data_IF_432141521108
#
_entry.id   IF_432141521108
#
_cell.length_a   1.000
_cell.length_b   1.000
_cell.length_c   1.000
_cell.angle_alpha   90.00
_cell.angle_beta   90.00
_cell.angle_gamma   90.00
#
_symmetry.space_group_name_H-M   'P 1'
#
loop_
_entity.id
_entity.type
_entity.pdbx_description
1 polymer ?
#
# COMPACT_ATOMS: atom_id res chain seq x y z
N UNK A 1 -3.46 27.35 1.92
CA UNK A 1 -3.04 27.33 3.63
C UNK A 1 -1.60 26.96 3.81
N UNK A 2 -0.47 28.15 3.60
CA UNK A 2 0.35 28.36 3.36
C UNK A 2 1.12 28.46 5.57
N UNK A 3 1.86 27.59 6.23
CA UNK A 3 2.18 28.20 7.33
C UNK A 3 3.57 28.93 7.34
N UNK A 4 3.99 29.83 8.09
CA UNK A 4 4.27 30.92 8.35
C UNK A 4 4.83 30.82 10.01
N UNK A 5 6.11 31.54 10.16
CA UNK A 5 6.66 32.07 11.43
C UNK A 5 6.97 33.31 11.69
N UNK A 6 6.70 33.95 12.27
CA UNK A 6 6.99 35.41 12.29
C UNK A 6 7.86 35.42 13.80
N UNK A 7 9.02 36.26 13.39
CA UNK A 7 10.25 36.75 14.17
C UNK A 7 9.60 37.93 14.64
N UNK A 8 10.09 38.11 16.40
CA UNK A 8 10.63 39.64 16.98
C UNK A 8 11.09 40.68 16.09
N UNK A 9 12.32 39.94 15.36
CA UNK A 9 12.55 41.00 14.34
C UNK A 9 11.62 41.60 13.47
N UNK A 10 10.47 41.40 13.06
CA UNK A 10 9.31 41.65 11.92
C UNK A 10 10.00 40.93 10.19
N UNK A 11 10.86 39.83 10.59
CA UNK A 11 11.08 39.52 9.56
C UNK A 11 9.78 37.88 9.51
N UNK A 12 9.16 37.28 8.55
CA UNK A 12 8.16 36.21 8.36
C UNK A 12 9.31 35.12 6.99
N UNK A 13 9.31 34.04 7.94
CA UNK A 13 9.80 32.51 7.04
C UNK A 13 8.47 31.89 6.84
N UNK A 14 7.98 31.11 5.30
CA UNK A 14 7.65 30.24 5.15
C UNK A 14 8.70 28.74 5.50
N UNK A 15 7.38 28.04 5.75
CA UNK A 15 7.28 26.66 6.67
C UNK A 15 6.97 25.76 5.67
N UNK A 16 7.38 24.73 5.09
CA UNK A 16 6.95 23.76 4.05
C UNK A 16 7.78 22.78 4.63
N UNK A 17 6.03 21.63 5.28
CA UNK A 17 6.21 20.05 5.52
C UNK A 17 6.29 19.25 4.93
N UNK A 18 7.34 18.29 4.86
CA UNK A 18 7.40 17.18 3.83
C UNK A 18 7.00 15.67 4.85
N UNK A 19 6.14 15.22 4.55
CA UNK A 19 5.69 14.03 5.25
C UNK A 19 6.30 13.14 4.79
N UNK A 20 7.53 12.19 5.20
CA UNK A 20 8.29 11.13 5.08
C UNK A 20 7.00 10.05 5.06
N UNK A 21 8.00 8.66 4.44
CA UNK A 21 7.29 6.94 4.90
C UNK A 21 6.21 7.07 5.01
N UNK A 22 4.71 7.97 4.33
CA UNK A 22 3.47 7.54 3.91
C UNK A 22 3.39 5.96 3.56
N UNK A 23 4.46 5.23 3.24
CA UNK A 23 4.35 4.35 2.77
C UNK A 23 4.27 2.79 3.51
N UNK A 24 4.40 2.85 4.53
CA UNK A 24 4.16 2.17 5.45
C UNK A 24 2.66 1.85 5.85
N UNK A 25 1.82 1.94 5.22
CA UNK A 25 0.72 1.38 5.68
C UNK A 25 0.13 0.14 6.32
N UNK A 26 0.22 -0.73 7.28
CA UNK A 26 -0.34 -1.30 7.46
C UNK A 26 -1.92 -1.55 8.08
N UNK A 27 -2.60 -2.69 6.61
CA UNK A 27 -3.84 -2.42 6.65
C UNK A 27 -4.76 -3.47 7.64
N UNK A 28 -3.71 -4.85 8.89
CA UNK A 28 -4.17 -5.41 10.14
C UNK A 28 -4.29 -4.33 10.97
N UNK A 29 -3.37 -3.65 11.58
CA UNK A 29 -3.58 -2.81 12.53
C UNK A 29 -3.61 -1.35 12.55
N UNK A 30 -3.64 -1.03 11.78
CA UNK A 30 -3.87 0.59 11.10
C UNK A 30 -2.83 1.28 11.32
N UNK A 31 -1.59 0.75 11.56
CA UNK A 31 -0.20 1.67 11.54
C UNK A 31 0.27 2.35 10.50
N UNK A 32 1.56 3.16 10.49
CA UNK A 32 1.55 3.40 9.55
C UNK A 32 3.41 3.39 10.06
N UNK A 33 3.75 2.14 10.59
CA UNK A 33 4.92 2.17 11.26
C UNK A 33 5.47 1.03 10.63
N UNK A 34 5.11 0.01 10.03
CA UNK A 34 5.38 -0.93 9.32
C UNK A 34 4.24 -1.79 7.87
N UNK A 35 4.77 -2.14 7.30
CA UNK A 35 4.29 -3.15 5.94
C UNK A 35 3.55 -4.41 6.48
N UNK A 36 2.05 -4.53 6.22
CA UNK A 36 1.28 -5.33 6.35
C UNK A 36 2.11 -7.27 6.50
N UNK A 37 2.94 -7.22 5.77
CA UNK A 37 3.85 -8.64 5.98
C UNK A 37 4.88 -8.40 6.81
N UNK A 38 5.05 -7.63 7.90
CA UNK A 38 5.60 -7.33 9.23
C UNK A 38 4.62 -6.89 10.50
N UNK A 39 3.27 -6.88 10.34
CA UNK A 39 2.50 -6.70 11.54
C UNK A 39 2.59 -8.01 12.57
N UNK A 40 3.11 -7.51 13.80
CA UNK A 40 2.75 -8.15 14.80
C UNK A 40 1.67 -9.14 15.30
N UNK A 41 0.56 -8.36 14.53
CA UNK A 41 -0.83 -8.55 15.13
C UNK A 41 -0.97 -9.69 13.64
N UNK A 42 -0.44 -10.20 12.89
CA UNK A 42 -0.58 -10.89 11.80
C UNK A 42 -0.84 -12.42 12.27
N UNK A 43 -2.33 -12.80 12.33
CA UNK A 43 -2.53 -14.19 12.59
C UNK A 43 -1.58 -15.24 11.62
N UNK A 44 -1.34 -15.76 12.26
CA UNK A 44 -0.33 -17.43 11.82
C UNK A 44 -1.33 -17.74 10.39
N UNK A 45 -0.53 -18.01 9.46
CA UNK A 45 -1.53 -18.82 8.91
C UNK A 45 -1.82 -20.45 8.68
N UNK A 46 -3.32 -20.67 8.74
CA UNK A 46 -3.51 -22.03 9.21
C UNK A 46 -2.68 -22.65 8.39
N UNK A 47 -1.61 -23.41 9.49
CA UNK A 47 -1.23 -24.60 8.37
C UNK A 47 -2.14 -25.53 7.90
N UNK A 48 -2.75 -25.58 6.57
CA UNK A 48 -2.74 -26.31 6.20
C UNK A 48 -2.07 -27.68 6.00
N UNK A 49 -2.12 -28.84 7.12
CA UNK A 49 -1.46 -29.73 7.05
C UNK A 49 -2.37 -30.76 5.60
N UNK A 50 -1.31 -30.35 4.99
CA UNK A 50 -1.69 -31.12 3.52
C UNK A 50 -1.49 -32.41 3.55
N UNK A 51 -2.81 -33.31 4.13
CA UNK A 51 -3.05 -34.72 4.02
C UNK A 51 -2.85 -34.28 2.45
N UNK A 52 -2.25 -36.02 2.07
CA UNK A 52 -1.35 -36.23 0.59
C UNK A 52 -2.42 -37.43 0.45
N UNK A 53 -3.68 -36.96 -0.32
CA UNK A 53 -4.53 -37.39 -0.99
C UNK A 53 -4.15 -37.06 -2.66
N UNK A 54 -3.59 -38.30 -3.13
CA UNK A 54 -3.77 -37.78 -5.30
C UNK A 54 -5.73 -37.66 -5.46
N UNK A 55 -5.93 -36.85 -6.27
CA UNK A 55 -7.22 -36.03 -6.61
C UNK A 55 -7.36 -35.86 -7.65
N UNK A 56 -7.10 -35.92 -9.20
CA UNK A 56 -7.29 -35.10 -10.08
C UNK A 56 -8.07 -34.29 -10.26
N UNK A 57 -8.26 -33.05 -10.27
CA UNK A 57 -9.51 -31.75 -10.76
C UNK A 57 -8.68 -30.53 -11.29
N UNK A 58 -8.28 -30.75 -12.57
CA UNK A 58 -7.46 -29.91 -13.34
C UNK A 58 -8.29 -28.92 -13.51
N UNK A 59 -9.26 -27.83 -13.26
CA UNK A 59 -9.44 -26.57 -13.24
C UNK A 59 -8.81 -25.78 -14.13
N UNK A 60 -8.57 -26.17 -15.47
CA UNK A 60 -8.27 -24.91 -16.17
C UNK A 60 -9.50 -23.41 -16.14
N UNK A 61 -9.05 -23.01 -15.75
CA UNK A 61 -9.50 -21.20 -15.97
C UNK A 61 -9.13 -21.19 -17.65
N UNK A 62 -10.42 -20.23 -18.39
CA UNK A 62 -9.81 -19.77 -19.43
C UNK A 62 -9.40 -18.13 -18.92
N UNK A 63 -7.96 -18.02 -19.09
CA UNK A 63 -7.37 -16.81 -19.30
C UNK A 63 -7.60 -15.98 -20.60
N UNK A 64 -8.92 -15.22 -20.86
CA UNK A 64 -8.81 -14.44 -21.74
C UNK A 64 -7.53 -13.48 -21.69
N UNK A 65 -6.80 -13.69 -23.01
CA UNK A 65 -5.42 -12.70 -23.12
C UNK A 65 -6.00 -12.05 -24.10
N UNK A 66 -7.10 -11.22 -24.07
CA UNK A 66 -6.83 -10.08 -24.99
C UNK A 66 -5.89 -9.10 -24.58
N UNK A 67 -4.72 -9.17 -25.72
CA UNK A 67 -3.85 -8.10 -25.94
C UNK A 67 -4.59 -6.76 -26.25
N UNK A 68 -5.22 -5.76 -26.06
CA UNK A 68 -5.20 -4.66 -26.81
C UNK A 68 -4.68 -3.49 -26.36
N UNK A 69 -3.52 -3.51 -26.99
CA UNK A 69 -2.60 -2.12 -26.63
C UNK A 69 -4.12 -0.71 -26.58
N UNK A 70 -4.23 -0.11 -25.71
CA UNK A 70 -4.61 1.38 -25.72
C UNK A 70 -3.59 2.08 -24.61
N UNK A 71 -2.98 2.46 -25.45
CA UNK A 71 -2.15 4.00 -24.92
C UNK A 71 -3.31 5.18 -24.73
N UNK A 72 -2.69 5.15 -22.95
CA UNK A 72 -3.31 7.03 -22.58
C UNK A 72 -4.20 6.56 -21.91
N UNK A 73 -4.18 6.46 -19.79
CA UNK A 73 -4.66 8.10 -19.09
C UNK A 73 -3.30 7.34 -18.05
N UNK A 74 -3.62 9.42 -17.89
CA UNK A 74 -2.72 10.11 -17.29
C UNK A 74 -3.56 9.55 -15.67
N UNK A 75 -3.07 9.46 -14.49
CA UNK A 75 -2.97 8.97 -13.45
C UNK A 75 -2.79 10.66 -12.56
N UNK A 76 -3.62 11.58 -12.75
CA UNK A 76 -3.65 12.45 -11.41
C UNK A 76 -5.14 12.39 -11.28
N UNK A 77 -5.64 12.12 -10.14
CA UNK A 77 -6.24 12.95 -8.54
C UNK A 77 -6.10 12.03 -7.61
N UNK A 78 -5.14 12.53 -6.39
CA UNK A 78 -5.38 12.53 -4.92
C UNK A 78 -3.92 13.60 -4.67
#
# INVERSE_FOLDING_TARGET
MEASMDYDSGEESIISLHYENLGNHCSICYRLSHLQSHCPERPAAPTTHQTETNGLAHYSRPRDTTSTNHSGTSWNDW
#
